data_IF_940934814337
#
_entry.id   IF_940934814337
#
_cell.length_a   1.000
_cell.length_b   1.000
_cell.length_c   1.000
_cell.angle_alpha   90.00
_cell.angle_beta   90.00
_cell.angle_gamma   90.00
#
_symmetry.space_group_name_H-M   'P 1'
#
loop_
_entity.id
_entity.type
_entity.pdbx_description
1 polymer ?
#
# COMPACT_ATOMS: atom_id res chain seq x y z
N UNK A 1 30.60 -1.09 9.75
CA UNK A 1 29.72 -2.10 9.08
C UNK A 1 28.85 -1.90 7.64
N UNK A 2 28.33 -3.12 7.37
CA UNK A 2 28.35 -2.87 5.16
C UNK A 2 26.99 -3.43 5.03
N UNK A 3 26.72 -3.35 3.81
CA UNK A 3 25.41 -3.64 3.34
C UNK A 3 24.63 -5.36 3.56
N UNK A 4 26.03 -6.17 3.91
CA UNK A 4 25.14 -7.29 5.04
C UNK A 4 24.38 -7.19 5.43
N UNK A 5 23.94 -6.45 6.59
CA UNK A 5 23.34 -6.02 7.48
C UNK A 5 22.12 -6.57 6.94
N UNK A 6 21.72 -4.62 5.60
CA UNK A 6 20.95 -4.91 5.09
C UNK A 6 20.08 -5.70 4.12
N UNK A 7 20.85 -6.37 3.36
CA UNK A 7 20.34 -7.81 2.63
C UNK A 7 19.58 -8.96 3.81
N UNK A 8 20.47 -8.83 4.80
CA UNK A 8 19.51 -9.86 5.62
C UNK A 8 18.33 -9.75 6.32
N UNK A 9 18.33 -8.02 6.56
CA UNK A 9 17.19 -7.89 7.00
C UNK A 9 16.17 -7.82 5.56
N UNK A 10 15.98 -8.05 4.46
CA UNK A 10 15.38 -8.44 2.79
C UNK A 10 14.53 -9.44 3.99
N UNK A 11 15.60 -10.56 4.45
CA UNK A 11 14.75 -11.77 4.54
C UNK A 11 13.58 -11.58 5.84
N UNK A 12 13.93 -10.49 6.68
CA UNK A 12 13.36 -10.45 8.21
C UNK A 12 11.88 -9.50 7.52
N UNK A 13 11.56 -9.24 6.53
CA UNK A 13 10.23 -8.62 5.54
C UNK A 13 9.26 -9.75 5.30
N UNK A 14 9.80 -10.76 4.81
CA UNK A 14 9.32 -12.07 4.42
C UNK A 14 8.63 -13.18 6.03
N UNK A 15 8.53 -12.46 7.23
CA UNK A 15 8.57 -12.40 8.05
C UNK A 15 7.86 -12.02 9.09
N UNK A 16 7.38 -11.18 8.38
CA UNK A 16 6.55 -9.69 9.09
C UNK A 16 5.08 -9.99 8.27
N UNK A 17 4.32 -10.70 8.99
CA UNK A 17 2.95 -11.18 8.49
C UNK A 17 1.70 -9.65 8.63
N UNK A 18 1.51 -9.94 7.23
CA UNK A 18 0.19 -8.26 7.39
C UNK A 18 -1.05 -8.63 7.48
N UNK A 19 -1.97 -7.51 8.51
CA UNK A 19 -3.02 -7.67 8.95
C UNK A 19 -3.49 -8.87 10.04
N UNK A 20 -2.39 -9.09 11.29
CA UNK A 20 -1.73 -9.70 12.01
C UNK A 20 -3.27 -10.27 12.87
N UNK A 21 -3.55 -11.85 13.72
CA UNK A 21 -3.96 -12.00 14.70
C UNK A 21 -5.86 -12.42 14.14
N UNK A 22 -6.39 -11.50 12.51
CA UNK A 22 -7.59 -12.51 12.40
C UNK A 22 -6.63 -13.59 11.43
N UNK A 23 -8.04 -14.64 11.82
CA UNK A 23 -7.88 -15.69 10.66
C UNK A 23 -8.03 -15.50 9.23
N UNK A 24 -6.56 -15.29 7.89
CA UNK A 24 -6.51 -15.51 6.96
C UNK A 24 -6.84 -16.63 6.09
N UNK A 25 -7.71 -17.08 4.91
CA UNK A 25 -7.09 -18.11 4.46
C UNK A 25 -6.13 -18.16 3.75
N UNK A 26 -5.79 -17.11 2.89
CA UNK A 26 -4.07 -16.44 2.56
C UNK A 26 -3.25 -15.53 3.40
N UNK A 27 -2.09 -15.90 3.76
CA UNK A 27 -1.54 -14.72 4.41
C UNK A 27 -0.29 -14.06 3.35
N UNK A 28 -0.26 -12.64 3.62
CA UNK A 28 0.84 -11.88 3.37
C UNK A 28 1.44 -11.17 3.99
N UNK A 29 2.99 -11.20 3.33
CA UNK A 29 4.40 -10.91 3.97
C UNK A 29 4.45 -9.44 3.54
N UNK A 30 5.21 -8.51 4.39
CA UNK A 30 5.96 -7.86 3.72
C UNK A 30 6.48 -7.47 2.37
N UNK A 31 7.34 -8.11 2.50
CA UNK A 31 8.22 -8.57 1.21
C UNK A 31 7.23 -8.60 -0.20
N UNK A 32 6.28 -9.68 0.12
CA UNK A 32 5.38 -10.32 -0.93
C UNK A 32 4.16 -8.52 -1.20
N UNK A 33 3.93 -8.43 -0.23
CA UNK A 33 3.16 -6.85 -0.36
C UNK A 33 3.86 -6.06 -0.98
N UNK A 34 5.01 -5.75 -0.89
CA UNK A 34 6.02 -4.69 -1.26
C UNK A 34 6.08 -4.93 -3.19
N UNK A 35 6.60 -6.09 -3.41
CA UNK A 35 6.38 -6.13 -4.61
C UNK A 35 5.30 -5.97 -5.44
N UNK A 36 4.12 -6.78 -4.60
CA UNK A 36 2.52 -6.58 -5.49
C UNK A 36 2.15 -5.05 -5.44
N UNK A 37 2.92 -3.86 -4.78
CA UNK A 37 2.95 -2.69 -4.52
C UNK A 37 3.43 -1.90 -5.76
N UNK A 38 4.96 -2.47 -6.38
CA UNK A 38 5.78 -1.85 -6.99
C UNK A 38 4.81 -2.38 -8.47
N UNK A 39 4.19 -3.30 -8.58
CA UNK A 39 3.69 -4.37 -10.25
C UNK A 39 2.33 -3.08 -9.96
N UNK A 40 1.41 -2.97 -8.82
CA UNK A 40 0.53 -2.30 -9.24
C UNK A 40 0.89 -0.42 -9.65
N UNK A 41 1.79 0.14 -8.67
CA UNK A 41 2.36 1.46 -9.20
C UNK A 41 2.70 1.27 -10.41
N UNK A 42 4.05 0.30 -10.91
CA UNK A 42 4.07 0.49 -12.16
C UNK A 42 3.12 0.17 -13.57
N UNK A 43 1.64 -0.39 -13.39
CA UNK A 43 0.64 0.03 -13.86
C UNK A 43 -0.11 1.52 -14.09
N UNK A 44 -0.13 1.80 -12.47
CA UNK A 44 -0.46 3.08 -12.25
C UNK A 44 0.30 4.39 -13.33
N UNK A 45 1.80 3.46 -13.06
CA UNK A 45 2.24 4.83 -14.14
C UNK A 45 2.34 5.04 -15.39
N UNK A 46 1.83 4.01 -15.86
CA UNK A 46 2.09 3.44 -17.46
C UNK A 46 0.81 4.12 -17.76
N UNK A 47 -0.22 4.12 -17.08
CA UNK A 47 -1.73 4.96 -17.33
C UNK A 47 -1.60 6.45 -17.33
N UNK A 48 -0.68 6.85 -16.62
CA UNK A 48 -0.68 8.37 -16.52
C UNK A 48 0.44 8.31 -17.71
N UNK A 49 1.06 8.24 -17.63
CA UNK A 49 2.13 8.47 -18.79
C UNK A 49 1.18 7.94 -20.35
N UNK A 50 0.79 7.57 -20.32
CA UNK A 50 -0.01 6.93 -21.45
C UNK A 50 -1.36 8.50 -21.58
N UNK A 51 -1.63 8.97 -20.44
CA UNK A 51 -2.32 10.27 -20.75
C UNK A 51 -1.69 11.43 -20.55
N UNK A 52 -0.47 12.12 -20.87
CA UNK A 52 0.36 12.20 -21.36
C UNK A 52 1.02 13.44 -19.99
N UNK A 53 0.95 12.46 -18.74
CA UNK A 53 1.74 13.05 -17.76
C UNK A 53 3.37 12.07 -17.79
N UNK A 54 4.36 13.15 -17.40
CA UNK A 54 5.59 13.02 -17.06
C UNK A 54 5.58 12.38 -15.67
N UNK A 55 6.11 11.06 -15.94
CA UNK A 55 6.17 10.23 -14.47
C UNK A 55 7.77 9.91 -14.55
N UNK A 56 8.06 10.42 -13.29
CA UNK A 56 10.12 10.10 -12.85
C UNK A 56 9.63 8.36 -12.08
N UNK A 57 9.62 7.59 -13.38
CA UNK A 57 9.89 5.85 -13.37
C UNK A 57 11.34 5.40 -11.82
N UNK A 58 11.91 6.46 -11.86
CA UNK A 58 13.06 6.14 -10.93
C UNK A 58 12.63 6.87 -9.16
N UNK A 59 12.09 7.45 -9.17
CA UNK A 59 11.31 7.87 -8.11
C UNK A 59 10.19 6.90 -7.74
N UNK A 60 9.25 7.31 -8.90
CA UNK A 60 7.78 5.77 -8.26
C UNK A 60 8.47 4.33 -8.33
N UNK A 61 9.64 3.73 -8.52
CA UNK A 61 10.05 2.15 -8.40
C UNK A 61 10.69 2.70 -6.86
N UNK A 62 11.77 3.50 -6.66
CA UNK A 62 12.43 3.77 -5.35
C UNK A 62 11.31 4.19 -4.34
N UNK A 63 9.92 4.92 -4.16
CA UNK A 63 8.78 5.21 -3.18
C UNK A 63 8.57 3.76 -3.20
N UNK A 64 7.87 3.12 -4.17
CA UNK A 64 7.05 1.80 -4.16
C UNK A 64 7.70 1.01 -3.83
N UNK A 65 9.10 0.69 -3.85
CA UNK A 65 10.04 -0.83 -3.35
C UNK A 65 9.95 -0.80 -2.38
N UNK A 66 10.26 0.81 -1.45
CA UNK A 66 10.99 1.10 -0.03
C UNK A 66 10.14 1.11 1.10
N UNK A 67 8.68 1.85 0.75
CA UNK A 67 7.83 2.26 1.41
C UNK A 67 7.44 1.37 2.82
N UNK A 68 7.75 -0.17 3.04
CA UNK A 68 7.33 -0.85 3.84
C UNK A 68 8.44 -1.00 4.53
N UNK A 69 9.73 -0.77 4.58
CA UNK A 69 11.43 -1.10 4.96
C UNK A 69 11.32 -0.90 6.56
N UNK A 70 10.41 0.65 6.89
CA UNK A 70 10.33 0.92 8.12
C UNK A 70 9.60 -0.40 9.21
N UNK A 71 8.88 -1.01 8.81
CA UNK A 71 8.03 -2.35 9.54
C UNK A 71 8.99 -3.55 9.62
N UNK A 72 10.47 -3.54 9.28
CA UNK A 72 11.12 -4.04 10.24
C UNK A 72 11.77 -3.94 11.65
N UNK A 73 11.29 -2.78 11.45
CA UNK A 73 11.30 -1.95 13.39
C UNK A 73 10.39 -2.23 14.38
N UNK A 74 9.34 -1.83 13.32
CA UNK A 74 8.38 -1.80 14.32
C UNK A 74 6.66 -2.64 14.10
N UNK A 75 6.98 -3.68 13.16
CA UNK A 75 6.02 -4.44 12.45
C UNK A 75 5.16 -4.12 12.19
N UNK A 76 4.14 -4.50 11.32
CA UNK A 76 2.72 -4.32 11.01
C UNK A 76 1.76 -4.01 11.82
N UNK A 77 1.57 -2.88 12.12
CA UNK A 77 0.53 -2.05 13.03
C UNK A 77 -0.99 -1.91 12.12
N UNK A 78 -1.42 -2.64 12.22
CA UNK A 78 -2.83 -2.84 11.71
C UNK A 78 -3.54 -1.56 11.62
N UNK A 79 -4.15 -0.98 10.46
CA UNK A 79 -4.78 0.06 10.31
C UNK A 79 -5.53 0.81 10.83
N UNK A 80 -6.59 -0.15 11.66
CA UNK A 80 -7.56 0.55 12.67
C UNK A 80 -7.01 1.55 13.92
N UNK A 81 -5.67 0.85 14.21
CA UNK A 81 -5.07 0.90 15.19
C UNK A 81 -4.18 2.18 15.11
N UNK A 82 -3.13 2.43 13.90
CA UNK A 82 -2.19 2.98 13.26
C UNK A 82 -3.21 4.30 13.07
N UNK A 83 -4.64 4.22 12.56
CA UNK A 83 -5.28 5.73 12.53
C UNK A 83 -6.20 5.78 13.82
N UNK A 84 -6.13 5.13 14.66
CA UNK A 84 -6.71 5.75 16.53
C UNK A 84 -7.05 7.13 16.47
N UNK A 85 -5.85 7.49 16.43
CA UNK A 85 -5.55 9.78 16.20
C UNK A 85 -4.65 10.10 15.50
N UNK A 86 -4.90 11.36 14.84
CA UNK A 86 -3.71 12.13 14.27
C UNK A 86 -2.31 11.89 15.30
N UNK A 87 -2.68 11.95 16.76
CA UNK A 87 -0.94 11.78 17.15
C UNK A 87 -0.84 10.77 17.61
N UNK A 88 -1.22 9.53 17.39
CA UNK A 88 -1.15 8.40 17.70
C UNK A 88 0.03 8.18 15.93
N UNK A 89 -0.65 8.41 15.03
CA UNK A 89 -0.17 8.36 13.63
C UNK A 89 1.07 9.29 13.46
N UNK A 90 1.59 10.16 13.85
CA UNK A 90 2.55 11.43 14.08
C UNK A 90 3.23 10.49 15.20
N UNK A 91 3.38 9.89 16.06
CA UNK A 91 4.20 9.27 16.93
C UNK A 91 4.90 7.70 16.49
N UNK A 92 4.24 7.07 15.71
CA UNK A 92 4.19 5.81 14.92
C UNK A 92 5.51 6.41 13.74
N UNK A 93 5.17 7.33 13.21
CA UNK A 93 5.63 7.82 11.61
C UNK A 93 7.38 8.66 12.51
N UNK A 94 7.30 9.18 13.54
CA UNK A 94 8.73 9.43 14.03
C UNK A 94 9.48 8.48 14.21
N UNK A 95 8.75 7.22 15.08
CA UNK A 95 9.28 6.47 15.96
C UNK A 95 10.27 5.76 14.46
N UNK A 96 9.37 5.29 13.54
CA UNK A 96 10.13 4.65 12.37
C UNK A 96 10.82 5.63 10.95
N UNK A 97 10.94 6.85 11.49
CA UNK A 97 12.04 7.72 10.97
C UNK A 97 13.30 7.17 11.67
N UNK A 98 13.19 7.79 12.81
CA UNK A 98 14.62 7.67 13.86
C UNK A 98 15.54 6.74 13.61
N UNK A 99 14.45 5.20 13.60
CA UNK A 99 14.70 4.30 13.40
C UNK A 99 15.76 3.85 12.07
N UNK A 100 15.10 3.89 11.17
CA UNK A 100 15.29 3.80 9.44
C UNK A 100 16.71 5.46 9.58
N UNK A 101 16.82 6.14 10.27
CA UNK A 101 18.04 7.05 10.31
C UNK A 101 19.32 6.46 11.11
N UNK A 102 18.73 5.91 12.21
CA UNK A 102 19.91 5.15 12.88
C UNK A 102 20.52 4.00 12.26
N UNK A 103 19.38 3.50 11.72
CA UNK A 103 19.94 1.93 11.05
C UNK A 103 20.69 2.39 9.70
N UNK A 104 20.61 3.62 8.68
CA UNK A 104 21.79 4.11 7.48
C UNK A 104 22.95 4.14 8.62
N UNK A 105 22.61 5.16 9.70
CA UNK A 105 23.98 5.57 10.64
C UNK A 105 25.40 4.02 10.76
N UNK A 106 24.37 3.23 11.22
CA UNK A 106 25.25 2.05 11.60
C UNK A 106 25.52 1.17 10.12
N UNK A 107 24.56 0.62 9.68
CA UNK A 107 24.58 -0.58 8.44
C UNK A 107 24.75 0.28 6.78
N UNK A 108 25.02 1.35 7.06
CA UNK A 108 25.07 1.58 5.27
C UNK A 108 26.13 2.57 4.97
N UNK A 109 27.30 1.86 4.54
CA UNK A 109 28.67 2.99 4.06
C UNK A 109 28.19 4.05 3.73
N UNK A 110 29.07 5.08 4.64
CA UNK A 110 29.29 6.37 4.39
C UNK A 110 28.63 7.29 3.09
N UNK A 111 29.33 7.06 1.78
CA UNK A 111 29.20 7.53 0.23
C UNK A 111 27.43 6.98 0.09
N UNK A 112 26.99 6.22 0.74
CA UNK A 112 25.71 5.76 0.27
C UNK A 112 24.56 6.00 1.19
N UNK A 113 24.98 7.10 2.39
CA UNK A 113 23.90 7.28 3.75
C UNK A 113 22.82 7.94 3.09
N UNK A 114 22.76 9.48 2.20
CA UNK A 114 22.60 10.10 1.65
C UNK A 114 21.42 10.21 0.69
N UNK A 115 21.71 8.86 0.01
CA UNK A 115 20.51 8.27 -1.07
C UNK A 115 19.76 7.22 -0.29
N UNK A 116 20.44 6.29 0.69
CA UNK A 116 19.54 5.70 1.50
C UNK A 116 18.54 6.54 2.29
N UNK A 117 19.00 7.72 2.59
CA UNK A 117 17.61 8.29 3.40
C UNK A 117 16.55 8.81 2.40
N UNK A 118 17.36 9.15 1.43
CA UNK A 118 16.22 9.66 -0.13
C UNK A 118 15.38 8.62 0.27
N UNK A 119 15.77 7.24 -0.30
CA UNK A 119 15.21 5.89 -0.40
C UNK A 119 14.09 5.22 0.62
N UNK A 120 14.35 5.49 1.63
CA UNK A 120 13.72 4.59 2.95
C UNK A 120 12.94 5.73 3.56
N UNK A 121 13.01 7.18 3.72
CA UNK A 121 12.15 8.19 3.77
C UNK A 121 10.87 7.47 3.68
N UNK A 122 9.32 8.53 3.87
CA UNK A 122 8.32 8.65 3.84
C UNK A 122 7.96 8.62 1.65
N UNK A 123 7.27 7.76 1.31
CA UNK A 123 7.57 8.07 0.02
C UNK A 123 5.86 8.65 -0.49
N UNK A 124 4.90 8.73 0.44
CA UNK A 124 3.50 9.65 0.05
C UNK A 124 4.04 10.86 0.58
N UNK A 125 3.73 11.43 -0.97
CA UNK A 125 3.59 13.07 -0.52
C UNK A 125 2.89 13.44 -1.92
N UNK A 126 3.09 14.74 -2.67
CA UNK A 126 2.15 15.28 -2.88
C UNK A 126 2.62 15.16 -4.66
N UNK A 127 3.84 15.11 -4.63
CA UNK A 127 4.06 14.24 -5.94
C UNK A 127 3.28 13.19 -6.74
N UNK A 128 3.45 13.35 -8.07
CA UNK A 128 2.53 12.10 -9.03
C UNK A 128 3.20 10.64 -8.27
N UNK A 129 4.48 10.70 -8.58
CA UNK A 129 5.26 9.37 -7.71
C UNK A 129 4.08 8.79 -6.73
N UNK A 130 4.59 9.50 -5.12
CA UNK A 130 3.77 9.71 -4.00
C UNK A 130 2.52 9.69 -4.11
N UNK A 131 1.22 9.80 -5.19
CA UNK A 131 0.02 9.39 -5.19
C UNK A 131 -0.25 8.49 -6.00
N UNK A 132 0.45 8.15 -6.59
CA UNK A 132 0.46 7.20 -7.16
C UNK A 132 0.88 5.76 -6.44
N UNK A 133 1.68 5.64 -5.25
CA UNK A 133 2.23 5.36 -4.31
C UNK A 133 1.06 4.92 -3.48
N UNK A 134 0.36 5.90 -2.78
CA UNK A 134 -0.82 6.04 -2.15
C UNK A 134 -1.66 5.20 -2.58
N UNK A 135 -2.01 5.41 -4.18
CA UNK A 135 -3.12 4.60 -4.33
C UNK A 135 -3.11 3.03 -4.75
N UNK A 136 -1.20 2.58 -5.10
CA UNK A 136 -1.09 1.00 -5.32
C UNK A 136 -1.04 0.28 -3.56
N UNK A 137 -0.61 1.10 -3.16
CA UNK A 137 -0.83 0.82 -1.40
C UNK A 137 -2.11 0.24 -1.30
N UNK A 138 -3.07 0.85 -1.36
CA UNK A 138 -4.55 1.02 -1.37
C UNK A 138 -4.67 -0.23 -1.67
N UNK A 139 -4.73 -0.09 -2.75
CA UNK A 139 -5.47 -1.08 -4.08
C UNK A 139 -5.07 -2.98 -3.95
N UNK A 140 -3.49 -2.98 -3.01
CA UNK A 140 -3.41 -4.22 -2.86
C UNK A 140 -4.14 -4.26 -1.58
N UNK A 141 -4.04 -3.47 -0.54
CA UNK A 141 -4.94 -3.86 0.35
C UNK A 141 -6.53 -4.56 0.24
N UNK A 142 -6.97 -3.61 -1.10
CA UNK A 142 -8.52 -3.93 -1.20
C UNK A 142 -8.20 -5.28 -1.78
N UNK A 143 -7.54 -5.67 -2.37
CA UNK A 143 -7.03 -7.22 -3.28
C UNK A 143 -6.96 -8.51 -2.10
N UNK A 144 -6.33 -7.96 -0.99
CA UNK A 144 -6.01 -8.76 0.11
C UNK A 144 -7.26 -9.21 0.83
N UNK A 145 -7.75 -8.00 1.09
CA UNK A 145 -9.29 -8.13 1.76
C UNK A 145 -10.54 -8.73 0.61
N UNK A 146 -10.41 -8.05 -0.54
CA UNK A 146 -11.75 -8.55 -1.68
C UNK A 146 -11.35 -10.13 -1.91
N UNK A 147 -10.26 -10.94 -1.98
CA UNK A 147 -9.30 -12.05 -1.54
C UNK A 147 -9.91 -13.42 -0.35
N UNK A 148 -10.09 -12.98 0.64
CA UNK A 148 -10.94 -13.01 2.22
C UNK A 148 -12.44 -12.98 1.83
N UNK A 149 -12.98 -12.32 1.59
CA UNK A 149 -14.30 -11.89 1.03
C UNK A 149 -14.84 -13.29 0.16
N UNK A 150 -14.23 -13.18 -1.18
CA UNK A 150 -14.34 -14.37 -2.45
C UNK A 150 -14.52 -15.75 -1.45
N UNK A 151 -13.57 -15.81 -0.14
CA UNK A 151 -13.62 -17.34 0.31
C UNK A 151 -14.26 -17.40 1.35
N UNK A 152 -15.44 -16.40 1.68
CA UNK A 152 -16.55 -15.84 2.57
C UNK A 152 -15.43 -16.11 4.25
N UNK A 153 -14.70 -15.29 4.40
CA UNK A 153 -14.09 -15.35 5.97
C UNK A 153 -15.08 -14.32 6.39
N UNK A 154 -16.06 -15.15 7.55
CA UNK A 154 -16.75 -14.49 8.53
C UNK A 154 -16.25 -13.69 9.24
N UNK A 155 -15.02 -12.92 9.35
CA UNK A 155 -14.96 -11.83 9.72
C UNK A 155 -14.93 -10.38 9.29
N UNK A 156 -16.15 -9.87 9.43
CA UNK A 156 -16.18 -8.38 9.26
C UNK A 156 -15.07 -7.29 8.84
N UNK A 157 -14.09 -7.33 9.37
CA UNK A 157 -13.10 -6.36 9.48
C UNK A 157 -12.75 -6.14 7.68
N UNK A 158 -12.82 -7.56 7.22
CA UNK A 158 -12.23 -7.67 5.81
C UNK A 158 -13.03 -6.31 5.05
N UNK A 159 -14.61 -6.22 5.21
CA UNK A 159 -15.25 -5.61 4.48
C UNK A 159 -14.84 -4.13 4.63
N UNK A 160 -14.65 -4.09 6.66
CA UNK A 160 -14.44 -2.48 6.59
C UNK A 160 -13.31 -2.04 5.98
N UNK A 161 -12.24 -2.96 5.77
CA UNK A 161 -11.19 -2.44 5.50
C UNK A 161 -11.21 -2.48 3.87
N UNK A 162 -12.33 -3.13 3.19
CA UNK A 162 -12.05 -2.91 1.53
C UNK A 162 -12.95 -1.65 1.49
N UNK A 163 -13.86 -1.18 2.01
CA UNK A 163 -14.98 -0.09 1.95
C UNK A 163 -13.95 1.21 2.13
N UNK A 164 -12.74 1.25 3.13
CA UNK A 164 -12.20 2.37 4.00
C UNK A 164 -11.38 2.07 2.55
N UNK A 165 -10.88 1.37 1.52
CA UNK A 165 -9.43 1.30 1.03
C UNK A 165 -10.31 1.94 -0.20
N UNK A 166 -11.15 1.35 -0.63
CA UNK A 166 -12.04 2.17 -1.74
C UNK A 166 -12.31 3.48 -1.77
N UNK A 167 -12.92 3.65 -0.15
CA UNK A 167 -13.22 5.62 -0.36
C UNK A 167 -11.88 6.14 -0.46
N UNK A 168 -11.05 5.34 0.32
CA UNK A 168 -8.94 6.29 -0.06
C UNK A 168 -8.99 6.37 -1.16
N UNK A 169 -9.14 4.90 -2.21
CA UNK A 169 -8.75 5.57 -3.59
C UNK A 169 -9.33 6.38 -4.35
N UNK A 170 -10.45 6.27 -3.67
CA UNK A 170 -11.05 7.80 -4.83
C UNK A 170 -11.14 9.20 -4.29
N UNK A 171 -10.50 9.68 -2.97
CA UNK A 171 -9.97 10.34 -2.47
C UNK A 171 -9.05 11.25 -3.89
N UNK A 172 -8.63 10.65 -4.52
CA UNK A 172 -7.25 10.25 -5.84
C UNK A 172 -7.98 10.24 -7.05
N UNK A 173 -9.19 10.58 -7.27
CA UNK A 173 -10.07 10.73 -7.96
C UNK A 173 -9.75 11.18 -9.66
N UNK A 174 -8.67 12.63 -9.21
CA UNK A 174 -8.14 13.62 -10.20
C UNK A 174 -7.50 12.58 -11.09
N UNK A 175 -6.34 11.51 -10.40
CA UNK A 175 -5.80 10.52 -11.25
C UNK A 175 -6.31 9.88 -12.45
N UNK A 176 -5.60 10.20 -13.89
CA UNK A 176 -6.45 9.28 -14.67
C UNK A 176 -6.19 7.75 -14.41
N UNK A 177 -5.17 7.15 -13.78
CA UNK A 177 -5.10 5.99 -13.32
C UNK A 177 -5.97 5.83 -12.45
N UNK A 178 -6.32 6.27 -11.45
CA UNK A 178 -7.65 6.39 -11.00
C UNK A 178 -9.04 6.00 -11.48
N UNK A 179 -9.43 7.00 -12.29
CA UNK A 179 -10.43 6.69 -13.44
C UNK A 179 -10.32 5.32 -14.32
N UNK A 180 -9.16 4.94 -14.73
CA UNK A 180 -9.30 3.84 -15.09
C UNK A 180 -9.09 2.49 -14.08
N UNK A 181 -9.08 2.35 -13.18
CA UNK A 181 -9.17 1.39 -12.28
C UNK A 181 -10.69 1.62 -11.75
N UNK A 182 -11.16 2.43 -11.83
CA UNK A 182 -13.23 2.62 -11.57
C UNK A 182 -13.78 2.05 -12.84
N UNK A 183 -13.45 2.38 -14.19
CA UNK A 183 -14.18 2.36 -15.42
C UNK A 183 -13.68 1.06 -15.98
N UNK A 184 -12.58 -0.01 -15.47
CA UNK A 184 -11.86 -1.15 -16.36
C UNK A 184 -11.81 -1.97 -15.51
N UNK A 185 -11.06 -1.75 -14.02
CA UNK A 185 -10.54 -2.78 -13.33
C UNK A 185 -11.75 -3.59 -12.05
N UNK A 186 -12.83 -2.22 -11.77
CA UNK A 186 -13.76 -2.71 -10.22
C UNK A 186 -15.11 -3.43 -11.34
N UNK A 187 -15.04 -2.89 -12.39
CA UNK A 187 -16.19 -3.77 -13.35
C UNK A 187 -16.04 -5.27 -13.12
N UNK A 188 -14.83 -5.55 -13.80
CA UNK A 188 -14.00 -6.59 -14.03
C UNK A 188 -13.85 -7.67 -12.79
N UNK A 189 -13.47 -7.10 -11.50
CA UNK A 189 -13.33 -7.55 -10.22
C UNK A 189 -15.09 -8.08 -10.09
N UNK A 190 -16.05 -7.16 -9.80
CA UNK A 190 -17.40 -7.71 -9.37
C UNK A 190 -18.14 -8.54 -10.04
N UNK A 191 -17.50 -9.01 -11.26
CA UNK A 191 -18.10 -9.82 -11.92
C UNK A 191 -17.52 -10.76 -11.86
N UNK A 192 -16.46 -11.52 -10.62
CA UNK A 192 -15.59 -12.92 -10.68
C UNK A 192 -17.11 -13.85 -9.79
N UNK A 193 -16.81 -15.09 -10.05
CA UNK A 193 -17.44 -16.23 -9.35
C UNK A 193 -17.30 -15.98 -8.19
N UNK A 194 -18.46 -16.19 -7.23
CA UNK A 194 -18.33 -16.57 -5.56
C UNK A 194 -18.35 -15.48 -4.75
N UNK A 195 -18.38 -13.94 -5.32
CA UNK A 195 -18.91 -12.71 -4.29
C UNK A 195 -20.27 -12.85 -4.25
N UNK A 196 -20.46 -12.59 -2.93
CA UNK A 196 -21.81 -12.47 -2.07
C UNK A 196 -22.23 -11.09 -2.77
N UNK A 197 -22.93 -11.40 -4.44
CA UNK A 197 -23.44 -10.60 -5.06
C UNK A 197 -23.91 -9.16 -4.92
N UNK A 198 -24.64 -9.10 -3.86
CA UNK A 198 -25.56 -8.15 -3.33
C UNK A 198 -25.05 -7.28 -2.35
N UNK A 199 -23.99 -7.66 -1.40
CA UNK A 199 -23.68 -7.06 -0.55
C UNK A 199 -22.11 -6.06 -1.04
N UNK A 200 -21.46 -6.79 -1.52
CA UNK A 200 -20.18 -5.86 -2.21
C UNK A 200 -20.35 -5.27 -3.47
N UNK A 201 -21.48 -5.51 -4.22
CA UNK A 201 -21.85 -5.25 -5.17
C UNK A 201 -22.58 -3.68 -4.65
N UNK A 202 -23.74 -3.82 -3.86
CA UNK A 202 -24.65 -2.50 -3.57
C UNK A 202 -23.04 -1.58 -2.43
N UNK A 203 -22.71 -1.74 -1.99
CA UNK A 203 -21.50 -1.46 -0.96
C UNK A 203 -21.01 -0.78 -2.34
N UNK A 204 -20.27 -1.09 -3.14
CA UNK A 204 -19.21 -0.43 -3.81
C UNK A 204 -19.61 0.24 -5.23
N UNK A 205 -21.39 -0.34 -5.24
CA UNK A 205 -21.69 1.00 -6.06
C UNK A 205 -22.27 2.15 -5.38
N UNK A 206 -22.67 1.94 -4.12
CA UNK A 206 -23.14 3.09 -3.29
C UNK A 206 -21.61 4.05 -3.34
N UNK A 207 -20.49 3.79 -3.15
CA UNK A 207 -19.36 4.33 -2.57
C UNK A 207 -18.97 4.85 -4.10
N UNK A 208 -19.15 4.81 -5.09
CA UNK A 208 -18.57 5.02 -6.28
C UNK A 208 -19.98 5.86 -6.60
N UNK A 209 -21.46 5.88 -6.28
CA UNK A 209 -22.36 6.76 -6.71
C UNK A 209 -22.11 7.92 -6.19
N UNK A 210 -21.93 8.17 -4.74
CA UNK A 210 -21.43 9.56 -3.75
C UNK A 210 -20.45 10.65 -4.67
N UNK A 211 -19.67 9.98 -5.74
CA UNK A 211 -18.93 10.59 -6.69
C UNK A 211 -19.89 12.03 -7.52
N UNK A 212 -21.22 11.94 -7.37
CA UNK A 212 -21.80 12.84 -8.35
C UNK A 212 -22.52 13.98 -7.84
N UNK A 213 -22.14 13.71 -6.21
CA UNK A 213 -22.98 14.96 -5.44
C UNK A 213 -21.96 15.70 -4.64
#
# INVERSE_FOLDING_TARGET
MGVHQYFKRLSDLEKLIRLPGQFKYFEHNVAAHSFKVAKIAQYLGTVEEYHGNEVDWKSLYEKALNHDFAEIFTGDIKTPVKYASGELKKLFSQVEEEMVDHFINEEIPEPYQDIYRKRLQEGKDDSLEGQILSVADKIDLLYETFGEIQKRNPEPLFFEIYEMSLETIMQFDHLNSVQDFIDNIIPEMLTEKFIPRKELRETTMAILNNRNG
#
